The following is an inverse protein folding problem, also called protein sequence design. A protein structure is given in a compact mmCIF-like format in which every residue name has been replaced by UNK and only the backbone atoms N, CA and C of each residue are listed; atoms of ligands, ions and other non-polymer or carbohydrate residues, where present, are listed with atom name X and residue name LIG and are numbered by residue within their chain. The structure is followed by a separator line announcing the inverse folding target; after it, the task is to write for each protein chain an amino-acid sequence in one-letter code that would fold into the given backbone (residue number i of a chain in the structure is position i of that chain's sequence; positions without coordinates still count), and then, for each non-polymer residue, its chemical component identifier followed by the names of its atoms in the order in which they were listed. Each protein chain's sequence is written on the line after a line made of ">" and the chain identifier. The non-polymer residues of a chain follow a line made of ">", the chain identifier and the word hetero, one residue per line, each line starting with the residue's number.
data_IF_770031455392
#
_entry.id   IF_770031455392
#
_cell.length_a   1.000
_cell.length_b   1.000
_cell.length_c   1.000
_cell.angle_alpha   90.00
_cell.angle_beta   90.00
_cell.angle_gamma   90.00
#
_symmetry.space_group_name_H-M   'P 1'
#
loop_
_entity.id
_entity.type
_entity.pdbx_description
1 polymer ?
#
# COMPACT_ATOMS: atom_id res chain seq x y z
N UNK A 1 16.97 14.86 39.82
CA UNK A 1 17.96 14.12 38.74
C UNK A 1 16.48 12.98 38.63
N UNK A 2 16.00 12.10 39.44
CA UNK A 2 14.96 11.09 39.82
C UNK A 2 13.86 11.54 38.81
N UNK A 3 13.60 12.53 39.18
CA UNK A 3 11.85 13.11 38.58
C UNK A 3 11.90 13.29 37.16
N UNK A 4 13.63 13.93 36.81
CA UNK A 4 13.33 14.66 35.70
C UNK A 4 13.51 13.40 34.66
N UNK A 5 13.95 12.30 35.06
CA UNK A 5 14.18 10.55 34.32
C UNK A 5 13.05 10.41 34.14
N UNK A 6 12.62 10.15 35.25
CA UNK A 6 11.18 9.48 35.09
C UNK A 6 9.86 10.43 34.59
N UNK A 7 9.74 11.92 34.09
CA UNK A 7 9.36 12.55 33.55
C UNK A 7 9.24 12.44 32.41
N UNK A 8 10.50 12.04 31.51
CA UNK A 8 11.20 11.76 30.03
C UNK A 8 10.55 10.18 29.96
N UNK A 9 10.72 9.56 30.62
CA UNK A 9 10.49 8.22 30.36
C UNK A 9 8.51 7.82 30.33
N UNK A 10 7.84 8.90 31.40
CA UNK A 10 6.44 9.07 30.91
C UNK A 10 6.17 9.82 29.69
N UNK A 11 6.91 10.53 29.55
CA UNK A 11 6.56 11.29 28.02
C UNK A 11 7.00 9.77 26.74
N UNK A 12 7.79 9.14 27.02
CA UNK A 12 8.18 8.22 26.29
C UNK A 12 6.70 7.13 25.98
N UNK A 13 6.71 7.09 27.33
CA UNK A 13 5.37 6.29 27.24
C UNK A 13 3.79 6.57 26.63
N UNK A 14 3.84 8.04 26.47
CA UNK A 14 2.76 8.58 25.93
C UNK A 14 2.82 8.65 24.45
N UNK A 15 4.16 8.95 23.94
CA UNK A 15 4.09 8.63 22.23
C UNK A 15 4.13 7.39 22.14
N UNK A 16 4.60 6.13 22.73
CA UNK A 16 3.98 4.95 22.23
C UNK A 16 2.84 4.18 22.48
N UNK A 17 2.31 4.91 23.55
CA UNK A 17 0.76 4.57 23.57
C UNK A 17 -0.21 5.23 22.65
N UNK A 18 0.16 6.86 22.42
CA UNK A 18 -0.18 6.89 20.90
C UNK A 18 0.21 6.12 19.77
N UNK A 19 1.26 6.22 19.16
CA UNK A 19 1.99 5.47 18.31
C UNK A 19 0.72 4.34 17.98
N UNK A 20 0.77 3.47 19.31
CA UNK A 20 -0.41 1.86 19.24
C UNK A 20 -1.96 2.75 18.65
N UNK A 21 -2.38 3.83 19.65
CA UNK A 21 -3.60 3.96 19.45
C UNK A 21 -3.70 4.81 17.67
N UNK A 22 -3.13 4.97 17.37
CA UNK A 22 -2.74 6.04 16.03
C UNK A 22 -1.97 5.18 15.14
N UNK A 23 -1.56 3.96 15.26
CA UNK A 23 -0.73 3.24 13.91
C UNK A 23 -0.97 3.49 13.05
N UNK A 24 -0.62 3.62 11.85
CA UNK A 24 -0.47 4.40 10.43
C UNK A 24 -1.28 2.82 10.15
N UNK A 25 -2.22 2.81 8.98
CA UNK A 25 -2.75 1.91 8.45
C UNK A 25 -2.32 1.57 6.89
N UNK A 26 -1.83 0.55 6.22
CA UNK A 26 -1.73 0.44 5.56
C UNK A 26 -2.47 -0.57 4.77
N UNK A 27 -2.57 0.45 3.30
CA UNK A 27 -3.43 -0.31 2.36
C UNK A 27 -2.46 -0.14 0.81
N UNK A 28 -3.18 -1.07 0.23
CA UNK A 28 -2.42 -0.60 -0.91
C UNK A 28 -4.24 -0.87 -1.89
N UNK A 29 -3.66 0.04 -3.27
CA UNK A 29 -4.36 0.12 -4.40
C UNK A 29 -4.22 -0.77 -5.40
N UNK A 30 -5.61 -1.27 -5.75
CA UNK A 30 -5.32 -2.58 -7.19
C UNK A 30 -6.70 -2.12 -8.39
N UNK A 31 -5.94 -2.12 -9.16
CA UNK A 31 -6.89 -2.47 -10.56
C UNK A 31 -7.69 -3.72 -10.36
N UNK A 32 -8.53 -4.20 -10.02
CA UNK A 32 -8.36 -5.70 -9.77
C UNK A 32 -7.93 -6.23 -9.45
N UNK A 33 -7.21 -7.35 -9.27
CA UNK A 33 -6.13 -7.84 -8.23
C UNK A 33 -4.74 -7.83 -9.07
N UNK A 34 -4.24 -6.56 -9.79
CA UNK A 34 -2.88 -6.04 -9.56
C UNK A 34 -2.63 -4.79 -9.25
N UNK A 35 -1.70 -5.04 -8.44
CA UNK A 35 -1.25 -4.15 -7.18
C UNK A 35 -0.86 -2.64 -7.73
N UNK A 36 -0.93 -1.35 -7.75
CA UNK A 36 -0.76 -0.15 -8.07
C UNK A 36 0.35 0.28 -7.44
N UNK A 37 -0.06 0.95 -6.32
CA UNK A 37 0.50 1.84 -4.83
C UNK A 37 0.13 1.20 -3.57
N UNK A 38 1.18 1.41 -2.92
CA UNK A 38 1.09 1.09 -1.60
C UNK A 38 1.03 2.52 -0.40
N UNK A 39 0.08 2.70 0.32
CA UNK A 39 -0.06 4.12 1.01
C UNK A 39 -0.27 3.52 2.52
N UNK A 40 0.65 3.95 3.21
CA UNK A 40 0.84 3.90 4.42
C UNK A 40 0.09 5.44 5.23
N UNK A 41 -0.75 5.33 6.52
CA UNK A 41 -1.03 6.48 6.89
C UNK A 41 -2.18 7.10 6.27
N UNK A 42 -2.59 8.19 6.84
CA UNK A 42 -3.68 9.36 6.66
C UNK A 42 -3.43 10.63 5.89
N UNK A 43 -4.05 11.22 5.49
CA UNK A 43 -3.92 12.56 4.56
C UNK A 43 -2.72 12.93 4.07
N UNK A 44 -1.60 14.27 4.41
CA UNK A 44 -1.04 14.82 3.67
C UNK A 44 0.16 14.00 4.90
N UNK A 45 0.42 13.19 5.44
CA UNK A 45 1.36 12.56 6.19
C UNK A 45 1.48 11.33 5.28
N UNK A 46 0.06 10.59 4.82
CA UNK A 46 0.57 9.52 4.15
C UNK A 46 1.85 9.29 3.60
N UNK A 47 2.79 8.19 3.55
CA UNK A 47 3.15 7.57 2.81
C UNK A 47 3.03 6.88 1.64
N UNK A 48 3.08 7.50 0.52
CA UNK A 48 2.65 6.75 -0.69
C UNK A 48 3.82 5.91 -1.26
N UNK A 49 4.01 5.25 -2.08
CA UNK A 49 4.53 4.17 -3.04
C UNK A 49 4.21 3.74 -3.90
N UNK A 50 4.46 4.63 -5.19
CA UNK A 50 3.87 3.48 -6.85
C UNK A 50 4.86 2.31 -6.76
N UNK A 51 4.50 1.61 -7.10
CA UNK A 51 5.15 0.34 -7.37
C UNK A 51 5.51 0.84 -8.79
N UNK A 52 6.46 -0.35 -9.33
CA UNK A 52 7.45 -0.53 -10.76
C UNK A 52 6.23 -0.34 -11.98
N UNK A 53 7.26 0.77 -12.65
CA UNK A 53 5.89 0.46 -14.16
C UNK A 53 5.18 -0.17 -14.38
N UNK A 54 6.28 -1.63 -14.19
CA UNK A 54 5.47 -2.81 -15.06
C UNK A 54 3.92 -3.30 -14.54
N UNK A 55 3.63 -2.74 -13.14
CA UNK A 55 2.51 -3.35 -12.79
C UNK A 55 1.46 -1.68 -13.24
N UNK A 56 1.86 -0.88 -13.59
CA UNK A 56 0.86 -0.01 -14.19
C UNK A 56 0.84 -0.68 -15.93
N UNK A 57 1.69 -0.72 -16.36
CA UNK A 57 1.61 -1.51 -17.84
C UNK A 57 0.66 -2.89 -17.52
N UNK A 58 1.41 -3.74 -16.57
CA UNK A 58 -0.31 -4.61 -16.43
C UNK A 58 -1.45 -4.26 -16.24
N UNK A 59 -1.76 -3.36 -15.73
CA UNK A 59 -3.09 -2.98 -15.55
C UNK A 59 -3.18 -2.25 -16.88
N UNK A 60 -2.95 -1.06 -17.41
CA UNK A 60 -2.93 -0.81 -19.01
C UNK A 60 -3.39 -2.11 -19.64
N UNK A 61 -2.45 -3.26 -19.70
CA UNK A 61 -2.83 -4.03 -20.56
C UNK A 61 -4.26 -4.94 -20.03
N UNK A 62 -4.53 -5.40 -19.21
CA UNK A 62 -5.82 -6.74 -18.62
C UNK A 62 -6.74 -4.99 -19.34
N UNK A 63 -6.80 -3.74 -18.58
CA UNK A 63 -7.58 -2.67 -19.20
C UNK A 63 -8.24 -3.07 -20.52
N UNK A 64 -7.19 -3.01 -21.72
CA UNK A 64 -7.18 -2.59 -22.99
C UNK A 64 -7.84 -4.36 -23.58
N UNK A 65 -7.39 -5.07 -22.66
CA UNK A 65 -8.09 -6.40 -23.02
C UNK A 65 -9.36 -6.67 -23.32
N UNK A 66 -10.22 -6.24 -21.97
CA UNK A 66 -11.52 -6.14 -21.60
C UNK A 66 -12.47 -5.39 -22.32
N UNK A 67 -12.00 -4.60 -22.74
CA UNK A 67 -12.46 -3.15 -22.85
C UNK A 67 -13.06 -1.99 -21.94
N UNK A 68 -12.50 -2.40 -20.69
CA UNK A 68 -12.39 -1.50 -19.49
C UNK A 68 -11.70 -0.40 -19.65
N UNK A 69 -10.82 -0.02 -20.98
CA UNK A 69 -10.01 1.24 -20.98
C UNK A 69 -10.65 2.68 -21.14
N UNK A 70 -10.36 3.26 -20.36
CA UNK A 70 -10.79 4.49 -20.48
C UNK A 70 -12.40 5.32 -20.02
N UNK A 71 -12.95 4.40 -19.72
CA UNK A 71 -14.04 4.74 -19.29
C UNK A 71 -14.61 4.23 -17.97
N UNK A 72 -15.88 4.45 -17.30
CA UNK A 72 -16.28 3.84 -16.17
C UNK A 72 -15.88 2.90 -16.09
N UNK A 73 -16.05 1.69 -16.35
CA UNK A 73 -15.61 0.51 -16.54
C UNK A 73 -13.82 0.50 -15.78
N UNK A 74 -13.72 1.12 -16.52
CA UNK A 74 -12.27 1.05 -16.12
C UNK A 74 -11.99 1.79 -14.42
N UNK A 75 -12.70 2.82 -14.43
CA UNK A 75 -12.62 3.79 -13.31
C UNK A 75 -12.94 2.82 -12.24
N UNK A 76 -14.13 1.95 -12.01
CA UNK A 76 -14.96 1.13 -11.39
C UNK A 76 -14.18 -0.04 -10.96
N UNK A 77 -12.95 -0.48 -11.72
CA UNK A 77 -12.34 -1.53 -10.94
C UNK A 77 -11.21 -1.02 -9.76
N UNK A 78 -10.43 -0.01 -9.97
CA UNK A 78 -9.91 0.61 -8.59
C UNK A 78 -10.65 0.47 -7.54
N UNK A 79 -9.76 -0.13 -6.70
CA UNK A 79 -10.34 -0.09 -5.23
C UNK A 79 -9.41 -0.71 -4.18
N UNK A 80 -9.37 -0.56 -2.79
CA UNK A 80 -8.10 -0.32 -2.03
C UNK A 80 -8.81 -1.62 -1.00
N UNK A 81 -7.50 -2.33 -0.48
CA UNK A 81 -7.25 -3.40 0.24
C UNK A 81 -7.80 -2.46 1.68
N UNK A 82 -8.28 -3.68 2.49
CA UNK A 82 -8.95 -3.51 3.99
C UNK A 82 -7.49 -3.21 4.79
N UNK A 83 -7.93 -1.79 5.31
CA UNK A 83 -6.22 -0.98 6.11
C UNK A 83 -6.01 -2.00 7.07
N UNK A 84 -4.45 -2.61 7.44
CA UNK A 84 -3.71 -3.14 8.38
C UNK A 84 -3.30 -2.46 9.00
N UNK A 85 -3.41 -2.40 10.37
CA UNK A 85 -2.63 -1.74 11.23
C UNK A 85 -1.10 -1.86 11.02
N UNK A 86 -0.17 -1.27 10.91
CA UNK A 86 1.43 -1.50 10.46
C UNK A 86 2.35 -0.86 12.02
N UNK A 87 3.50 -1.16 12.21
CA UNK A 87 4.05 -0.94 13.30
C UNK A 87 5.56 0.02 12.49
N UNK A 88 5.99 0.93 12.81
CA UNK A 88 7.28 1.23 12.56
C UNK A 88 6.94 2.69 11.10
N UNK A 89 7.53 3.25 10.97
CA UNK A 89 8.08 4.76 10.15
C UNK A 89 6.98 4.26 9.19
N UNK A 90 6.62 5.19 8.60
CA UNK A 90 5.57 5.36 7.33
C UNK A 90 6.57 4.62 6.17
N UNK A 91 7.02 5.89 5.72
CA UNK A 91 8.26 5.31 4.53
C UNK A 91 8.91 4.56 4.61
N UNK A 92 9.51 4.21 5.67
CA UNK A 92 10.04 2.51 5.70
C UNK A 92 9.28 1.54 5.24
N UNK A 93 8.15 1.25 6.24
CA UNK A 93 6.93 0.28 6.17
C UNK A 93 6.55 0.71 4.70
N UNK A 94 5.78 1.49 3.69
CA UNK A 94 5.85 1.44 2.31
C UNK A 94 7.00 0.94 1.35
N UNK A 95 7.59 1.41 2.25
CA UNK A 95 9.26 1.02 0.69
C UNK A 95 9.13 -1.00 0.62
N UNK A 96 9.14 -0.97 2.04
CA UNK A 96 9.89 -2.30 3.00
C UNK A 96 8.22 -3.34 1.84
N UNK A 97 7.17 -2.94 2.17
CA UNK A 97 5.89 -3.16 1.75
C UNK A 97 6.13 -3.02 -0.02
N UNK A 98 5.81 -2.55 -1.02
CA UNK A 98 6.24 -2.21 -1.74
C UNK A 98 7.02 -3.04 -2.93
N UNK A 99 8.76 -3.27 -1.65
CA UNK A 99 9.65 -4.03 -2.16
C UNK A 99 9.02 -5.52 -2.08
N UNK A 100 8.79 -5.82 -1.29
CA UNK A 100 7.92 -7.53 -1.01
C UNK A 100 6.90 -8.02 -2.03
N UNK A 101 6.12 -6.64 -2.63
CA UNK A 101 5.06 -6.85 -3.57
C UNK A 101 5.62 -6.92 -4.95
N UNK A 102 6.64 -6.64 -5.14
CA UNK A 102 7.67 -6.23 -6.71
C UNK A 102 8.19 -7.70 -6.63
N UNK A 103 8.86 -8.29 -5.23
CA UNK A 103 9.45 -9.57 -5.34
C UNK A 103 8.07 -10.43 -5.85
N UNK A 104 7.17 -10.41 -4.63
CA UNK A 104 5.70 -11.25 -4.68
C UNK A 104 5.37 -11.65 -6.52
N UNK A 105 5.09 -10.80 -6.60
CA UNK A 105 4.22 -10.34 -8.24
C UNK A 105 5.36 -10.26 -9.22
N UNK A 106 6.40 -11.89 -9.43
CA UNK A 106 7.09 -11.48 -10.55
C UNK A 106 6.47 -11.71 -11.60
N UNK A 107 7.64 -11.91 -13.06
CA UNK A 107 6.83 -11.82 -14.12
C UNK A 107 5.77 -12.80 -14.56
N UNK A 108 5.80 -14.29 -14.04
CA UNK A 108 4.92 -15.03 -14.33
C UNK A 108 3.62 -14.54 -13.81
N UNK A 109 3.39 -14.39 -12.64
CA UNK A 109 2.41 -13.96 -11.62
C UNK A 109 1.76 -12.71 -12.37
N UNK A 110 2.55 -11.45 -13.03
CA UNK A 110 2.05 -11.21 -13.63
C UNK A 110 1.25 -11.00 -15.27
N UNK A 111 1.72 -11.82 -15.86
CA UNK A 111 1.23 -12.36 -16.92
C UNK A 111 0.37 -13.21 -17.02
N UNK A 112 0.01 -13.72 -16.03
CA UNK A 112 -1.21 -15.03 -15.55
C UNK A 112 -2.36 -13.72 -14.81
N UNK A 113 -1.87 -12.79 -14.25
CA UNK A 113 -2.75 -11.67 -14.00
C UNK A 113 -3.98 -11.44 -14.91
N UNK A 114 -2.66 -10.54 -16.26
CA UNK A 114 -3.48 -9.88 -17.16
C UNK A 114 -3.73 -11.10 -18.14
N UNK A 115 -3.15 -12.28 -18.18
CA UNK A 115 -4.27 -12.96 -19.11
C UNK A 115 -5.58 -13.92 -18.30
N UNK A 116 -6.00 -13.61 -17.21
CA UNK A 116 -7.14 -13.79 -16.76
C UNK A 116 -8.06 -12.47 -16.39
N UNK A 117 -7.55 -11.48 -16.91
CA UNK A 117 -8.50 -10.17 -17.10
C UNK A 117 -8.70 -8.84 -15.98
N UNK A 118 -6.67 -9.55 -15.56
CA UNK A 118 -7.03 -8.62 -13.96
C UNK A 118 -7.29 -9.08 -13.31
N UNK A 119 -7.60 -10.42 -13.03
CA UNK A 119 -8.27 -11.33 -11.90
C UNK A 119 -7.31 -11.97 -11.33
N UNK A 120 -6.95 -12.65 -9.90
CA UNK A 120 -6.58 -13.78 -9.46
C UNK A 120 -6.56 -14.81 -9.95
#
# INVERSE_FOLDING_TARGET
>A
MQSKNDSDNYKKRIELSKRKLTMPSLIIVYWRDIPAQVIVGKGRRAAKKQLPERFEQAIDRAAMKTGAAGDDAYLAEWRKSKPIDVDGDAEEVAKSEADRINIEYDQERIKSLITNDGWE
#
